data_IF_167239657735
#
_entry.id   IF_167239657735
#
_cell.length_a   1.000
_cell.length_b   1.000
_cell.length_c   1.000
_cell.angle_alpha   90.00
_cell.angle_beta   90.00
_cell.angle_gamma   90.00
#
_symmetry.space_group_name_H-M   'P 1'
#
loop_
_entity.id
_entity.type
_entity.pdbx_description
1 polymer ?
#
# COMPACT_ATOMS: atom_id res chain seq x y z
N UNK A 1 -36.82 -2.18 -39.53
CA UNK A 1 -35.32 -1.96 -38.75
C UNK A 1 -35.33 -0.64 -38.12
N UNK A 2 -35.07 -0.18 -37.31
CA UNK A 2 -34.37 1.16 -36.59
C UNK A 2 -33.12 0.41 -35.92
N UNK A 3 -32.31 1.59 -36.49
CA UNK A 3 -30.53 1.34 -36.00
C UNK A 3 -30.21 1.63 -34.57
N UNK A 4 -28.91 1.47 -33.98
CA UNK A 4 -28.82 0.91 -32.11
C UNK A 4 -28.68 2.10 -31.86
N UNK A 5 -28.80 2.04 -30.39
CA UNK A 5 -28.24 3.26 -29.32
C UNK A 5 -26.92 2.64 -28.54
N UNK A 6 -25.91 2.64 -29.00
CA UNK A 6 -24.78 2.32 -27.96
C UNK A 6 -25.05 3.48 -27.07
N UNK A 7 -24.83 2.88 -25.77
CA UNK A 7 -25.01 3.67 -24.46
C UNK A 7 -23.46 3.91 -24.64
N UNK A 8 -23.06 5.37 -24.68
CA UNK A 8 -21.88 6.16 -24.52
C UNK A 8 -21.65 6.12 -22.85
N UNK A 9 -20.73 5.25 -22.20
CA UNK A 9 -20.32 5.07 -20.72
C UNK A 9 -19.92 6.76 -21.11
N UNK A 10 -19.56 7.35 -20.25
CA UNK A 10 -19.05 8.90 -19.80
C UNK A 10 -17.75 8.21 -19.06
N UNK A 11 -17.17 8.55 -20.29
CA UNK A 11 -15.50 8.78 -19.61
C UNK A 11 -14.82 10.20 -19.03
N UNK A 12 -15.47 10.18 -17.57
CA UNK A 12 -15.10 10.98 -16.79
C UNK A 12 -13.78 10.68 -16.32
N UNK A 13 -12.47 10.88 -16.62
CA UNK A 13 -11.35 10.92 -15.69
C UNK A 13 -11.01 12.45 -15.92
N UNK A 14 -12.13 12.55 -14.06
CA UNK A 14 -11.54 14.13 -13.88
C UNK A 14 -10.46 13.79 -13.40
N UNK A 15 -9.14 14.94 -12.82
CA UNK A 15 -8.69 15.50 -12.11
C UNK A 15 -8.98 14.64 -11.04
N UNK A 16 -9.48 15.39 -10.22
CA UNK A 16 -10.59 14.68 -8.68
C UNK A 16 -10.54 13.51 -8.77
N UNK A 17 -10.80 12.11 -9.57
CA UNK A 17 -10.69 11.36 -9.21
C UNK A 17 -9.40 10.52 -8.89
N UNK A 18 -8.27 10.89 -9.74
CA UNK A 18 -7.00 10.91 -9.57
C UNK A 18 -6.44 11.00 -7.58
N UNK A 19 -6.78 12.37 -7.39
CA UNK A 19 -6.60 12.42 -5.97
C UNK A 19 -7.57 11.85 -4.96
N UNK A 20 -8.46 11.21 -5.27
CA UNK A 20 -9.44 10.65 -4.19
C UNK A 20 -8.81 9.10 -4.42
N UNK A 21 -8.77 8.26 -5.09
CA UNK A 21 -7.65 6.89 -5.19
C UNK A 21 -6.29 6.86 -4.74
N UNK A 22 -5.67 8.76 -4.99
CA UNK A 22 -4.37 8.43 -4.08
C UNK A 22 -4.46 8.76 -2.64
N UNK A 23 -5.67 9.48 -2.34
CA UNK A 23 -5.92 9.40 -0.69
C UNK A 23 -6.10 7.98 -0.02
N UNK A 24 -7.33 7.76 -0.78
CA UNK A 24 -7.71 6.26 -0.24
C UNK A 24 -6.27 5.35 -0.33
N UNK A 25 -5.87 4.93 -1.62
CA UNK A 25 -4.50 3.77 -1.47
C UNK A 25 -3.82 4.51 -0.40
N UNK A 26 -3.78 5.69 -0.03
CA UNK A 26 -2.26 5.85 1.07
C UNK A 26 -2.94 5.92 2.15
N UNK A 27 -4.19 6.12 2.55
CA UNK A 27 -5.18 5.83 3.75
C UNK A 27 -4.89 4.52 4.07
N UNK A 28 -5.70 3.12 2.93
CA UNK A 28 -4.92 1.60 3.03
C UNK A 28 -3.58 1.82 4.04
N UNK A 29 -2.47 2.30 2.72
CA UNK A 29 -1.45 1.73 3.03
C UNK A 29 -0.83 2.02 4.21
N UNK A 30 -0.99 3.72 5.32
CA UNK A 30 -0.83 3.84 6.27
C UNK A 30 -1.76 2.93 7.47
N UNK A 31 -2.14 2.61 6.97
CA UNK A 31 -3.55 1.70 8.10
C UNK A 31 -2.20 0.13 8.18
N UNK A 32 -2.35 -0.34 7.02
CA UNK A 32 -1.15 -1.18 6.89
C UNK A 32 -0.08 -1.20 7.48
N UNK A 33 0.74 -0.55 7.12
CA UNK A 33 2.16 -0.06 7.88
C UNK A 33 2.26 0.42 9.96
N UNK A 34 0.86 0.69 10.04
CA UNK A 34 1.26 0.93 11.11
C UNK A 34 0.69 -0.26 12.04
N UNK A 35 -0.24 -1.55 11.20
CA UNK A 35 -0.45 -2.63 11.98
C UNK A 35 0.88 -3.37 11.85
N UNK A 36 1.92 -2.92 10.95
CA UNK A 36 2.65 -3.59 11.12
C UNK A 36 3.97 -3.31 11.98
N UNK A 37 4.25 -1.78 12.06
CA UNK A 37 4.62 -0.93 13.26
C UNK A 37 4.49 -1.65 14.73
N UNK A 38 3.29 -1.99 14.65
CA UNK A 38 2.43 -2.93 16.15
C UNK A 38 3.37 -4.28 16.39
N UNK A 39 3.24 -4.97 15.36
CA UNK A 39 3.84 -6.61 15.54
C UNK A 39 5.22 -6.48 16.43
N UNK A 40 5.20 -7.38 16.84
CA UNK A 40 6.72 -7.85 17.97
C UNK A 40 7.96 -7.78 16.94
N UNK A 41 9.12 -7.18 17.12
CA UNK A 41 10.49 -7.09 16.36
C UNK A 41 10.86 -8.68 16.29
N UNK A 42 10.44 -9.64 17.07
CA UNK A 42 11.23 -11.23 16.82
C UNK A 42 10.28 -11.41 15.34
N UNK A 43 8.92 -11.22 15.38
CA UNK A 43 7.79 -11.37 14.10
C UNK A 43 8.49 -10.65 13.02
N UNK A 44 8.52 -9.54 13.56
CA UNK A 44 9.08 -8.33 11.75
C UNK A 44 10.49 -9.37 11.73
N UNK A 45 11.24 -9.74 12.51
CA UNK A 45 12.78 -10.47 11.68
C UNK A 45 12.49 -11.22 10.83
N UNK A 46 11.73 -12.14 11.66
CA UNK A 46 11.08 -13.54 10.76
C UNK A 46 10.54 -12.99 9.22
N UNK A 47 10.11 -12.02 9.36
CA UNK A 47 9.46 -11.38 7.54
C UNK A 47 11.01 -11.11 6.92
N UNK A 48 11.90 -10.59 7.55
CA UNK A 48 12.43 -10.10 6.75
C UNK A 48 13.54 -11.21 5.75
N UNK A 49 13.42 -10.84 4.35
CA UNK A 49 13.93 -11.51 2.80
C UNK A 49 12.99 -12.62 2.72
N UNK A 50 11.62 -12.67 3.48
CA UNK A 50 10.37 -12.94 2.78
C UNK A 50 9.70 -11.94 1.54
N UNK A 51 9.10 -12.75 0.47
CA UNK A 51 8.17 -11.79 -0.22
C UNK A 51 7.21 -11.16 0.01
N UNK A 52 6.58 -10.15 -0.30
CA UNK A 52 5.80 -9.43 0.36
C UNK A 52 4.38 -10.08 0.12
N UNK A 53 3.92 -9.41 2.12
CA UNK A 53 2.94 -10.15 2.33
C UNK A 53 1.47 -8.91 1.24
N UNK A 54 0.57 -9.38 0.96
CA UNK A 54 -0.16 -8.93 -0.16
C UNK A 54 -1.61 -9.07 0.83
N UNK A 55 -2.39 -8.20 0.78
CA UNK A 55 -3.35 -7.68 1.30
C UNK A 55 -4.32 -7.01 0.50
N UNK A 56 -6.29 -7.50 0.29
CA UNK A 56 -7.13 -7.06 -0.20
C UNK A 56 -7.58 -5.83 0.68
N UNK A 57 -7.42 -4.50 0.73
CA UNK A 57 -8.48 -4.16 1.78
C UNK A 57 -9.49 -2.90 1.08
N UNK A 58 -10.81 -3.30 1.61
CA UNK A 58 -12.19 -2.51 0.95
C UNK A 58 -11.98 -0.89 2.09
N UNK A 59 -11.68 0.20 0.97
CA UNK A 59 -11.68 1.49 1.56
C UNK A 59 -12.96 2.21 0.49
N UNK A 60 -13.95 2.82 1.50
CA UNK A 60 -14.76 3.46 0.86
C UNK A 60 -15.66 2.91 -0.40
N UNK A 61 -15.57 1.30 -0.56
CA UNK A 61 -16.46 0.72 -0.95
C UNK A 61 -15.14 0.46 -2.29
N UNK A 62 -13.88 0.72 -2.56
CA UNK A 62 -12.99 0.72 -3.46
C UNK A 62 -12.00 -0.32 -2.80
N UNK A 63 -11.64 -1.36 -3.46
CA UNK A 63 -10.79 -2.45 -3.45
C UNK A 63 -9.11 -2.19 -3.59
N UNK A 64 -8.12 -2.09 -2.45
CA UNK A 64 -6.94 -1.82 -2.72
C UNK A 64 -5.90 -3.06 -2.42
N UNK A 65 -5.04 -3.52 -3.42
CA UNK A 65 -4.30 -4.36 -3.01
C UNK A 65 -3.26 -3.65 -2.11
N UNK A 66 -2.94 -4.05 -0.80
CA UNK A 66 -1.62 -3.99 -0.18
C UNK A 66 -0.46 -4.75 0.05
N UNK A 67 0.91 -4.39 -0.85
CA UNK A 67 1.75 -4.99 -0.26
C UNK A 67 3.15 -4.61 0.08
N UNK A 68 3.07 -5.38 1.69
CA UNK A 68 4.03 -4.75 2.47
C UNK A 68 5.53 -5.78 2.67
N UNK A 69 6.62 -5.40 2.24
CA UNK A 69 7.62 -5.96 3.20
C UNK A 69 8.86 -5.65 3.81
N UNK A 70 9.44 -6.71 4.57
CA UNK A 70 10.44 -5.96 5.35
C UNK A 70 11.58 -6.35 5.04
N UNK A 71 12.66 -5.82 5.30
CA UNK A 71 14.22 -5.98 5.21
C UNK A 71 15.23 -5.32 6.18
N UNK A 72 16.29 -5.77 6.15
CA UNK A 72 17.17 -4.92 6.99
C UNK A 72 17.91 -3.66 6.07
N UNK A 73 17.31 -2.35 6.60
CA UNK A 73 18.01 -1.04 6.63
C UNK A 73 19.45 -0.99 6.17
N UNK A 74 20.01 -1.65 6.65
CA UNK A 74 21.84 -1.61 6.25
C UNK A 74 22.24 -3.11 6.76
N UNK A 75 23.57 -3.36 6.50
CA UNK A 75 24.14 -4.73 6.59
C UNK A 75 24.31 -5.00 8.04
N UNK A 76 24.64 -3.53 8.57
CA UNK A 76 24.69 -3.84 10.22
C UNK A 76 23.23 -4.35 10.92
N UNK A 77 22.65 -4.70 10.34
CA UNK A 77 21.08 -5.29 10.87
C UNK A 77 20.73 -3.94 12.38
N UNK A 78 21.01 -2.78 11.95
CA UNK A 78 20.41 -1.68 12.71
C UNK A 78 19.17 -1.66 13.18
N UNK A 79 18.46 -1.27 11.76
CA UNK A 79 17.12 -1.11 11.75
C UNK A 79 16.24 -1.91 10.94
N UNK A 80 15.17 -2.43 10.88
CA UNK A 80 14.10 -2.44 10.40
C UNK A 80 13.51 -1.86 9.26
N UNK A 81 13.37 -2.28 7.96
CA UNK A 81 12.69 -1.33 6.80
C UNK A 81 11.67 -1.94 6.84
N UNK A 82 10.35 -1.46 6.84
CA UNK A 82 9.03 -1.77 6.25
C UNK A 82 8.83 -1.21 5.11
N UNK A 83 8.29 -1.75 4.26
CA UNK A 83 7.95 -1.24 2.98
C UNK A 83 6.85 -1.33 2.63
N UNK A 84 6.02 -0.35 1.93
CA UNK A 84 4.75 -0.82 1.55
C UNK A 84 4.51 -0.15 0.49
N UNK A 85 3.48 -0.54 -0.66
CA UNK A 85 2.94 -0.48 -1.82
C UNK A 85 1.69 -0.47 -2.17
N UNK A 86 0.43 0.63 -2.04
CA UNK A 86 -0.37 0.63 -2.59
C UNK A 86 -1.05 0.33 -3.59
N UNK A 87 -1.55 -0.28 -4.38
CA UNK A 87 -2.14 -0.49 -6.04
C UNK A 87 -3.88 -0.26 -5.58
N UNK A 88 -3.98 0.66 -6.87
CA UNK A 88 -5.92 0.92 -6.93
C UNK A 88 -6.40 0.00 -7.67
N UNK A 89 -7.55 -0.71 -7.77
CA UNK A 89 -8.62 -1.26 -8.42
C UNK A 89 -8.37 -1.04 -9.72
N UNK A 90 -7.96 0.06 -10.21
CA UNK A 90 -8.22 0.24 -12.06
C UNK A 90 -6.89 -0.30 -12.65
N UNK A 91 -7.19 -1.38 -13.01
CA UNK A 91 -6.03 -1.81 -14.24
C UNK A 91 -5.23 -1.41 -15.31
N UNK A 92 -5.73 0.00 -15.05
CA UNK A 92 -5.30 1.33 -16.30
C UNK A 92 -4.89 2.19 -16.01
N UNK A 93 -4.55 2.82 -14.45
CA UNK A 93 -3.73 3.70 -13.55
C UNK A 93 -2.75 3.48 -12.69
N UNK A 94 -2.06 2.79 -12.51
CA UNK A 94 -0.72 2.57 -11.98
C UNK A 94 -0.35 3.24 -10.93
N UNK A 95 -1.45 3.76 -10.32
CA UNK A 95 -0.96 4.88 -9.09
C UNK A 95 -0.57 4.21 -7.89
N UNK A 96 0.97 4.07 -8.10
CA UNK A 96 1.36 2.67 -7.60
C UNK A 96 1.86 4.08 -6.02
N UNK A 97 1.26 4.22 -4.62
CA UNK A 97 1.22 4.51 -3.68
C UNK A 97 2.65 4.22 -2.73
N UNK A 98 3.27 4.68 -2.69
CA UNK A 98 4.79 3.79 -1.77
C UNK A 98 5.27 4.58 -0.65
N UNK A 99 5.18 3.74 0.57
CA UNK A 99 5.40 4.28 1.99
C UNK A 99 6.52 3.44 2.39
N UNK A 100 7.59 4.36 3.89
CA UNK A 100 8.21 3.23 4.13
C UNK A 100 8.47 3.49 5.59
N UNK A 101 8.62 2.84 6.31
CA UNK A 101 8.87 3.07 7.97
C UNK A 101 10.10 2.46 8.37
N UNK A 102 10.74 3.08 9.26
CA UNK A 102 12.38 2.60 9.58
C UNK A 102 11.74 2.58 11.28
N UNK A 103 12.29 1.04 11.23
CA UNK A 103 12.28 0.90 12.76
C UNK A 103 13.77 0.51 13.05
N UNK A 104 14.07 1.54 14.16
CA UNK A 104 15.52 1.20 15.00
C UNK A 104 15.19 -0.09 15.73
N UNK A 105 16.34 -1.00 15.85
CA UNK A 105 16.29 -1.84 16.66
C UNK A 105 17.28 -1.88 18.14
N UNK A 106 17.87 -0.51 18.02
CA UNK A 106 18.36 -0.03 19.62
C UNK A 106 17.70 0.55 19.90
N UNK A 107 17.55 0.30 21.59
CA UNK A 107 16.63 0.91 22.73
C UNK A 107 17.04 2.26 22.80
N UNK A 108 15.86 3.07 22.00
CA UNK A 108 16.54 4.36 22.61
C UNK A 108 16.87 4.13 24.24
N UNK A 109 18.04 4.40 24.35
CA UNK A 109 18.46 5.07 25.91
C UNK A 109 18.66 6.25 25.74
N UNK A 110 17.39 6.93 26.85
CA UNK A 110 16.91 8.25 27.17
C UNK A 110 18.68 9.33 27.77
#
# INVERSE_FOLDING_TARGET
>A
MPLQVVPHQPTDTSPMNQRTYRAIGYTALVAALNRWQQRPIAELVAWVDLPAESSLVTVDGEEVLVDIAVRWLDAKRSALLIQGFAHGSSHLHIERVKEQLVLPLRRAEP
#
